data_IF_625422063088
#
_entry.id   IF_625422063088
#
_cell.length_a   1.000
_cell.length_b   1.000
_cell.length_c   1.000
_cell.angle_alpha   90.00
_cell.angle_beta   90.00
_cell.angle_gamma   90.00
#
_symmetry.space_group_name_H-M   'P 1'
#
loop_
_entity.id
_entity.type
_entity.pdbx_description
1 polymer ?
#
# COMPACT_ATOMS: atom_id res chain seq x y z
N UNK A 1 32.71 -2.32 -2.71
CA UNK A 1 30.85 -2.50 -2.21
C UNK A 1 31.12 -0.84 -2.43
N UNK A 2 30.53 -0.10 -2.68
CA UNK A 2 30.38 1.52 -2.79
C UNK A 2 29.84 1.38 -1.53
N UNK A 3 30.21 3.27 -0.75
CA UNK A 3 29.31 3.73 0.63
C UNK A 3 27.94 3.54 0.18
N UNK A 4 27.17 3.07 1.28
CA UNK A 4 26.02 3.18 1.27
C UNK A 4 25.24 4.21 1.36
N UNK A 5 24.41 4.59 0.64
CA UNK A 5 23.62 6.24 0.52
C UNK A 5 22.65 5.84 1.37
N UNK A 6 22.72 7.38 2.25
CA UNK A 6 21.32 7.77 2.62
C UNK A 6 19.95 7.90 1.65
N UNK A 7 18.89 7.42 1.77
CA UNK A 7 17.86 8.09 0.73
C UNK A 7 16.76 8.17 2.24
N UNK A 8 16.31 9.60 1.99
CA UNK A 8 15.17 9.77 2.82
C UNK A 8 13.72 9.42 2.08
N UNK A 9 12.81 8.63 2.64
CA UNK A 9 11.69 8.13 2.04
C UNK A 9 10.58 9.54 3.21
N UNK A 10 9.82 9.92 2.22
CA UNK A 10 8.39 10.66 2.47
C UNK A 10 7.14 10.27 2.04
N UNK A 11 6.61 9.90 2.81
CA UNK A 11 4.80 8.97 2.63
C UNK A 11 4.51 10.09 2.34
N UNK A 12 3.10 10.37 0.83
CA UNK A 12 2.22 10.82 0.78
C UNK A 12 0.76 10.61 0.77
N UNK A 13 0.73 9.44 1.28
CA UNK A 13 -0.69 8.89 1.44
C UNK A 13 -1.79 9.52 1.48
N UNK A 14 -1.46 10.39 3.10
CA UNK A 14 -2.46 10.96 3.67
C UNK A 14 -2.63 12.14 2.54
N UNK A 15 -2.21 13.02 1.76
CA UNK A 15 -2.68 13.79 0.56
C UNK A 15 -2.59 13.31 -0.62
N UNK A 16 -1.58 12.87 -1.90
CA UNK A 16 -1.80 12.08 -2.60
C UNK A 16 -2.62 11.27 -2.82
N UNK A 17 -2.45 9.86 -1.95
CA UNK A 17 -3.04 8.87 -1.84
C UNK A 17 -4.47 9.11 -1.67
N UNK A 18 -4.77 10.30 -0.62
CA UNK A 18 -6.69 10.52 -0.57
C UNK A 18 -7.14 10.96 -2.31
N UNK A 19 -6.32 11.07 -3.10
CA UNK A 19 -6.77 11.84 -4.41
C UNK A 19 -7.09 10.53 -5.18
N UNK A 20 -7.29 9.19 -4.66
CA UNK A 20 -7.49 7.76 -5.39
C UNK A 20 -8.92 8.37 -5.43
N UNK A 21 -9.94 8.02 -6.41
CA UNK A 21 -11.11 8.27 -7.01
C UNK A 21 -11.54 7.29 -5.62
N UNK A 22 -12.76 7.82 -5.30
CA UNK A 22 -13.45 7.15 -3.63
C UNK A 22 -12.60 6.84 -2.65
N UNK A 23 -11.32 7.38 -2.58
CA UNK A 23 -10.57 7.44 -1.08
C UNK A 23 -10.91 8.82 -0.18
N UNK A 24 -11.59 8.70 0.60
CA UNK A 24 -11.34 9.97 1.67
C UNK A 24 -11.17 9.22 2.71
N UNK A 25 -10.23 9.80 3.90
CA UNK A 25 -10.02 9.67 5.34
C UNK A 25 -10.58 10.30 6.49
N UNK A 26 -11.38 9.88 7.34
CA UNK A 26 -11.44 10.96 8.34
C UNK A 26 -10.49 11.35 9.26
N UNK A 27 -10.52 12.33 9.92
CA UNK A 27 -9.76 12.84 11.04
C UNK A 27 -9.10 11.63 11.48
N UNK A 28 -9.66 10.88 12.52
CA UNK A 28 -9.21 9.73 13.31
C UNK A 28 -8.09 8.66 12.85
N UNK A 29 -8.88 8.23 11.09
CA UNK A 29 -8.12 7.88 10.33
C UNK A 29 -6.65 8.46 9.78
N UNK A 30 -6.64 9.26 9.84
CA UNK A 30 -5.73 10.10 9.41
C UNK A 30 -4.87 10.36 10.24
N UNK A 31 -5.26 10.44 11.93
CA UNK A 31 -3.80 10.32 12.67
C UNK A 31 -3.09 9.15 12.69
N UNK A 32 -4.31 7.94 12.54
CA UNK A 32 -3.98 6.20 12.77
C UNK A 32 -2.66 6.11 11.80
N UNK A 33 -2.93 6.36 10.50
CA UNK A 33 -2.27 6.32 9.37
C UNK A 33 -0.49 6.82 10.04
N UNK A 34 -0.85 8.35 9.83
CA UNK A 34 0.44 9.01 10.44
C UNK A 34 1.74 8.16 11.60
N UNK A 35 0.70 7.94 12.82
CA UNK A 35 1.24 7.16 13.47
C UNK A 35 2.33 5.61 13.34
N UNK A 36 1.05 4.96 12.08
CA UNK A 36 1.46 3.89 11.92
C UNK A 36 3.08 3.82 10.70
N UNK A 37 2.86 5.53 10.29
CA UNK A 37 4.08 5.62 8.96
C UNK A 37 5.55 6.40 10.08
N UNK A 38 5.33 7.00 11.06
CA UNK A 38 6.29 7.28 11.42
C UNK A 38 6.40 6.58 12.93
N UNK A 39 5.75 6.22 13.81
CA UNK A 39 6.23 5.18 14.80
C UNK A 39 6.63 3.83 14.45
N UNK A 40 5.48 2.99 13.45
CA UNK A 40 6.24 1.43 12.99
C UNK A 40 7.16 1.43 11.60
N UNK A 41 6.41 2.35 10.78
CA UNK A 41 7.34 2.14 9.40
C UNK A 41 8.50 2.91 9.50
N UNK A 42 8.67 3.93 10.12
CA UNK A 42 9.55 4.85 10.49
C UNK A 42 10.05 5.51 9.23
N UNK A 43 9.18 6.33 8.33
CA UNK A 43 9.53 6.85 7.04
C UNK A 43 10.15 8.42 7.90
N UNK A 44 10.76 9.04 6.84
CA UNK A 44 11.63 10.26 7.41
C UNK A 44 11.10 11.14 7.64
N UNK A 45 9.95 11.42 6.70
CA UNK A 45 8.80 12.67 6.68
C UNK A 45 7.28 11.82 6.01
N UNK A 46 6.07 12.45 6.35
CA UNK A 46 5.01 12.28 5.92
C UNK A 46 4.58 14.02 5.64
N UNK A 47 3.53 13.36 4.72
CA UNK A 47 3.05 14.64 3.52
C UNK A 47 1.34 14.60 4.09
N UNK A 48 0.46 15.25 4.86
CA UNK A 48 -1.17 14.54 5.42
C UNK A 48 -1.99 15.28 4.94
N UNK A 49 -2.10 16.30 4.54
CA UNK A 49 -2.81 17.24 3.82
C UNK A 49 -2.45 18.46 2.69
N UNK A 50 -3.16 18.86 1.90
CA UNK A 50 -3.16 20.08 1.24
C UNK A 50 -4.10 21.23 2.43
N UNK A 51 -3.59 22.18 2.53
CA UNK A 51 -4.35 23.12 2.94
C UNK A 51 -5.55 23.85 2.15
N UNK A 52 -6.76 24.44 3.04
CA UNK A 52 -7.56 25.23 3.37
C UNK A 52 -8.35 23.69 2.28
N UNK A 53 -8.68 22.75 2.21
CA UNK A 53 -9.68 22.12 1.47
C UNK A 53 -10.80 21.86 2.04
N UNK A 54 -10.73 21.72 3.07
CA UNK A 54 -11.80 21.39 4.13
C UNK A 54 -11.71 21.75 5.61
N UNK A 55 -13.26 21.67 6.57
CA UNK A 55 -12.55 21.80 7.70
C UNK A 55 -12.28 20.36 8.34
N UNK A 56 -12.42 19.41 8.10
CA UNK A 56 -12.21 18.15 7.97
C UNK A 56 -10.65 17.81 8.31
N UNK A 57 -10.07 18.48 6.99
CA UNK A 57 -8.73 18.37 6.75
C UNK A 57 -8.07 18.90 8.18
N UNK A 58 -8.57 20.21 8.38
CA UNK A 58 -7.87 21.43 9.18
C UNK A 58 -7.93 20.95 10.92
N UNK A 59 -8.79 19.97 11.16
CA UNK A 59 -8.57 18.88 12.23
C UNK A 59 -8.22 17.84 12.15
N UNK A 60 -7.92 17.05 11.29
CA UNK A 60 -7.04 16.01 11.06
C UNK A 60 -5.39 16.58 11.05
N UNK A 61 -5.19 17.54 10.16
CA UNK A 61 -3.95 18.18 10.80
C UNK A 61 -3.23 18.45 11.92
N UNK A 62 -3.61 19.35 12.58
CA UNK A 62 -4.17 19.79 14.23
C UNK A 62 -3.78 18.28 15.03
N UNK A 63 -4.85 17.43 14.95
CA UNK A 63 -4.51 16.58 15.86
C UNK A 63 -3.50 15.72 15.64
N UNK A 64 -3.10 15.81 13.89
CA UNK A 64 -1.85 15.24 13.86
C UNK A 64 -0.44 15.81 14.53
N UNK A 65 -0.63 17.29 14.22
CA UNK A 65 0.50 18.45 14.83
C UNK A 65 0.75 17.89 16.48
N UNK A 66 -0.48 18.06 17.15
CA UNK A 66 -1.01 17.97 18.40
C UNK A 66 0.02 16.68 19.09
N UNK A 67 -0.06 15.43 18.75
CA UNK A 67 -0.03 14.15 18.66
C UNK A 67 1.54 13.91 18.53
N UNK A 68 2.04 14.64 17.53
CA UNK A 68 3.62 14.45 16.83
C UNK A 68 4.68 15.58 17.65
N UNK A 69 3.80 16.49 18.29
CA UNK A 69 4.47 17.35 19.07
C UNK A 69 4.69 16.93 20.44
N UNK A 70 3.90 15.49 20.77
CA UNK A 70 4.28 15.52 22.37
C UNK A 70 5.08 14.33 22.31
N UNK A 71 5.53 13.47 21.04
CA UNK A 71 6.34 12.58 20.62
C UNK A 71 7.71 13.15 20.03
N UNK A 72 8.03 14.17 19.87
CA UNK A 72 8.77 15.19 19.15
C UNK A 72 9.19 14.76 17.75
N UNK A 73 8.34 14.79 17.47
CA UNK A 73 7.82 14.29 15.71
C UNK A 73 7.41 15.24 14.82
N UNK A 74 6.82 16.08 15.31
CA UNK A 74 6.51 17.63 14.65
C UNK A 74 7.18 17.86 13.31
N UNK A 75 8.37 18.07 13.48
CA UNK A 75 9.14 18.50 12.36
C UNK A 75 9.46 17.44 11.23
N UNK A 76 9.05 16.47 11.06
CA UNK A 76 8.34 14.98 9.84
C UNK A 76 7.17 15.09 9.56
N UNK A 77 6.24 16.31 10.32
CA UNK A 77 4.28 16.66 9.42
C UNK A 77 4.90 17.71 8.47
N UNK A 78 4.53 17.31 7.07
CA UNK A 78 4.60 18.36 6.31
C UNK A 78 3.38 18.78 5.94
N UNK A 79 2.57 20.04 5.17
CA UNK A 79 1.77 19.89 4.58
C UNK A 79 1.98 20.61 3.58
N UNK A 80 0.62 20.29 2.06
CA UNK A 80 0.78 20.72 1.14
C UNK A 80 -0.06 22.52 0.72
N UNK A 81 1.33 23.26 0.61
CA UNK A 81 -0.04 24.57 0.44
C UNK A 81 0.21 25.39 -1.00
N UNK A 82 -0.37 26.41 -0.94
CA UNK A 82 -0.24 27.02 -2.21
C UNK A 82 0.59 28.57 -2.12
N UNK A 83 0.81 29.14 -3.43
CA UNK A 83 1.06 30.14 -3.50
C UNK A 83 0.22 31.31 -3.49
N UNK A 84 -0.35 31.57 -2.23
CA UNK A 84 -1.46 32.53 -2.80
C UNK A 84 -0.87 33.66 -1.79
N UNK A 85 -0.06 33.88 -1.28
CA UNK A 85 0.32 35.20 -0.12
C UNK A 85 0.60 34.55 1.16
N UNK A 86 -0.66 35.09 1.62
CA UNK A 86 -0.19 34.48 3.25
C UNK A 86 -1.21 33.37 3.60
N UNK A 87 -2.15 33.19 2.88
CA UNK A 87 -3.77 32.53 3.12
C UNK A 87 -3.28 30.72 3.23
N UNK A 88 -2.33 30.16 2.91
CA UNK A 88 -2.09 28.97 3.22
C UNK A 88 -1.08 28.84 4.28
N UNK A 89 0.23 29.71 4.34
CA UNK A 89 0.97 29.91 5.54
C UNK A 89 0.16 30.01 6.76
N UNK A 90 -0.75 31.05 7.00
CA UNK A 90 -1.87 31.46 8.00
C UNK A 90 -2.51 29.95 8.64
N UNK A 91 -3.16 29.22 7.35
CA UNK A 91 -3.84 28.22 7.72
C UNK A 91 -2.89 27.33 8.20
N UNK A 92 -1.75 26.59 7.86
CA UNK A 92 -0.91 25.58 8.44
C UNK A 92 -0.47 26.34 9.82
N UNK A 93 -0.04 27.73 10.04
CA UNK A 93 0.15 28.09 11.40
C UNK A 93 -0.96 27.74 12.23
N UNK A 94 -2.10 28.12 12.09
CA UNK A 94 -2.77 27.84 12.59
C UNK A 94 -2.98 26.29 13.78
N UNK A 95 -2.71 25.57 12.01
CA UNK A 95 -2.73 23.76 12.27
C UNK A 95 -1.68 23.21 14.04
N UNK A 96 -0.59 24.22 13.82
CA UNK A 96 0.15 23.78 14.49
C UNK A 96 2.15 23.52 13.82
N UNK A 97 1.74 23.16 12.49
CA UNK A 97 2.17 22.55 11.22
C UNK A 97 3.58 23.47 11.36
N UNK A 98 4.36 23.30 11.26
CA UNK A 98 6.02 23.74 11.31
C UNK A 98 6.95 23.66 9.22
N UNK A 99 6.08 23.06 8.57
CA UNK A 99 6.84 22.92 7.20
C UNK A 99 5.75 23.00 6.40
N UNK A 100 5.94 23.90 5.67
CA UNK A 100 5.16 23.85 4.32
C UNK A 100 5.78 23.25 2.85
N UNK A 101 5.06 22.65 1.98
CA UNK A 101 5.13 22.00 0.72
C UNK A 101 4.57 22.68 -0.02
N UNK A 102 5.60 23.98 -0.18
CA UNK A 102 4.62 24.79 -1.71
C UNK A 102 4.68 24.45 -2.91
N UNK A 103 3.19 24.76 -3.21
CA UNK A 103 3.34 24.47 -4.91
C UNK A 103 3.27 25.11 -5.82
N UNK A 104 4.36 24.56 -6.51
CA UNK A 104 4.76 25.93 -7.53
C UNK A 104 4.62 25.16 -8.93
N UNK A 105 4.48 26.18 -10.28
CA UNK A 105 4.12 25.59 -11.26
C UNK A 105 5.58 25.60 -12.05
N UNK A 106 6.04 24.33 -12.23
CA UNK A 106 7.37 23.91 -12.72
C UNK A 106 7.93 23.73 -14.23
N UNK A 107 6.37 23.93 -14.84
CA UNK A 107 6.44 24.52 -16.45
C UNK A 107 5.94 25.59 -16.72
N UNK A 108 6.81 26.29 -18.27
CA UNK A 108 6.11 27.27 -18.72
C UNK A 108 4.57 27.43 -19.04
N UNK A 109 4.58 26.61 -19.56
CA UNK A 109 3.07 26.13 -19.92
C UNK A 109 1.57 26.15 -18.73
N UNK A 110 2.16 25.57 -17.57
CA UNK A 110 1.48 26.25 -16.35
C UNK A 110 1.33 27.30 -15.94
N UNK A 111 2.28 28.19 -15.62
CA UNK A 111 2.66 29.17 -15.53
C UNK A 111 1.88 30.32 -16.23
N UNK A 112 2.15 30.28 -17.63
CA UNK A 112 1.66 30.99 -18.74
C UNK A 112 -0.18 30.76 -18.66
N UNK A 113 -0.32 29.73 -18.98
CA UNK A 113 -1.98 28.96 -19.22
C UNK A 113 -2.51 29.07 -17.97
N UNK A 114 -2.36 28.58 -16.90
CA UNK A 114 -2.87 28.03 -15.53
C UNK A 114 -3.20 29.41 -14.55
N UNK A 115 -1.76 29.80 -14.50
CA UNK A 115 -1.79 31.05 -13.41
C UNK A 115 -2.16 32.41 -14.40
N UNK A 116 -1.62 32.64 -15.29
CA UNK A 116 -2.03 33.75 -16.37
C UNK A 116 -0.59 35.05 -15.74
N UNK A 117 0.54 33.78 -15.84
CA UNK A 117 1.33 35.23 -15.03
C UNK A 117 2.56 34.75 -16.25
N UNK A 118 3.34 36.03 -15.80
CA UNK A 118 4.90 35.71 -16.43
C UNK A 118 5.61 35.27 -15.36
N UNK A 119 7.19 34.74 -16.02
CA UNK A 119 8.24 33.80 -14.84
C UNK A 119 8.31 34.66 -13.90
N UNK A 120 8.40 35.99 -13.90
CA UNK A 120 9.32 36.89 -13.18
C UNK A 120 8.16 36.94 -12.05
N UNK A 121 6.74 37.32 -12.39
CA UNK A 121 5.92 37.50 -11.23
C UNK A 121 5.44 36.24 -10.51
N UNK A 122 5.54 34.90 -10.95
CA UNK A 122 5.52 33.48 -10.64
C UNK A 122 6.83 33.97 -9.54
N UNK A 123 8.05 33.74 -9.68
CA UNK A 123 8.80 33.87 -8.93
C UNK A 123 8.75 34.92 -7.29
N UNK A 124 8.72 35.98 -7.61
CA UNK A 124 8.30 37.38 -7.14
C UNK A 124 7.59 36.53 -5.41
N UNK A 125 5.77 36.53 -5.93
CA UNK A 125 5.17 35.45 -5.69
C UNK A 125 5.49 34.30 -4.59
N UNK A 126 6.34 33.40 -5.14
CA UNK A 126 7.01 32.73 -4.55
C UNK A 126 7.89 32.92 -3.40
N UNK A 127 8.67 33.70 -3.48
CA UNK A 127 9.89 34.50 -2.59
C UNK A 127 9.33 35.54 -1.81
N UNK A 128 7.65 35.90 -2.00
CA UNK A 128 7.49 36.55 -1.19
C UNK A 128 6.58 35.45 0.31
N UNK A 129 6.13 34.30 -0.77
CA UNK A 129 5.58 33.82 0.15
C UNK A 129 6.33 32.90 1.18
N UNK A 130 7.78 32.84 0.76
CA UNK A 130 8.78 32.01 1.52
C UNK A 130 9.03 33.02 2.81
N UNK A 131 9.39 34.30 2.36
CA UNK A 131 9.44 35.07 3.41
C UNK A 131 8.64 35.19 4.24
N UNK A 132 7.56 34.87 3.85
CA UNK A 132 6.39 35.34 5.30
C UNK A 132 6.14 34.31 5.78
N UNK A 133 6.42 33.03 5.52
CA UNK A 133 7.23 32.01 6.02
C UNK A 133 7.75 31.66 7.16
N UNK A 134 9.48 32.01 6.54
CA UNK A 134 10.72 32.87 7.60
C UNK A 134 10.51 33.01 8.70
N UNK A 135 9.38 34.61 8.45
CA UNK A 135 8.71 35.13 9.77
C UNK A 135 7.92 34.74 10.66
N UNK A 136 7.36 33.51 10.56
CA UNK A 136 6.50 32.89 11.45
C UNK A 136 6.90 31.40 11.71
N UNK A 137 8.56 31.35 11.66
CA UNK A 137 8.98 29.81 11.93
C UNK A 137 8.59 28.67 11.34
N UNK A 138 8.27 28.63 9.95
CA UNK A 138 7.73 27.69 9.15
C UNK A 138 8.82 27.50 7.52
N UNK A 139 9.22 26.45 7.97
CA UNK A 139 10.28 26.18 7.07
C UNK A 139 9.64 25.41 5.66
N UNK A 140 9.74 25.82 4.48
CA UNK A 140 9.48 25.82 3.42
C UNK A 140 10.16 25.03 1.95
N UNK A 141 9.42 23.49 1.83
CA UNK A 141 10.05 22.72 0.69
C UNK A 141 9.20 23.29 -0.79
N UNK A 142 9.28 23.46 -1.84
CA UNK A 142 9.10 23.67 -3.41
C UNK A 142 8.77 22.34 -3.87
N UNK A 143 7.51 22.19 -4.51
CA UNK A 143 7.40 21.14 -5.86
C UNK A 143 6.87 22.27 -6.85
N UNK A 144 7.61 21.53 -7.72
CA UNK A 144 7.72 22.20 -9.16
C UNK A 144 6.85 21.21 -9.82
N UNK A 145 5.41 21.92 -9.68
CA UNK A 145 4.53 20.75 -10.24
C UNK A 145 4.60 20.84 -11.62
N UNK A 146 4.70 20.08 -12.36
CA UNK A 146 4.53 19.29 -14.31
C UNK A 146 6.03 19.81 -14.45
N UNK A 147 6.98 19.24 -13.30
CA UNK A 147 8.50 19.88 -13.70
C UNK A 147 9.30 18.44 -14.60
N UNK A 148 8.42 17.68 -15.22
CA UNK A 148 8.69 16.54 -16.21
C UNK A 148 8.42 17.20 -17.26
N UNK A 149 7.28 18.09 -17.84
CA UNK A 149 6.90 18.82 -18.87
C UNK A 149 7.91 19.86 -18.85
N UNK A 150 8.60 20.76 -17.73
CA UNK A 150 9.12 21.27 -17.72
C UNK A 150 10.33 21.35 -18.34
N UNK A 151 11.08 20.48 -17.81
CA UNK A 151 12.48 19.87 -18.55
C UNK A 151 12.07 19.45 -19.80
N UNK A 152 11.29 18.61 -20.13
CA UNK A 152 11.14 18.30 -21.55
C UNK A 152 10.76 19.51 -22.72
N UNK A 153 9.86 20.16 -22.27
CA UNK A 153 9.54 21.15 -23.33
C UNK A 153 9.89 22.73 -23.00
N UNK A 154 10.01 23.34 -22.03
CA UNK A 154 10.43 24.30 -21.46
C UNK A 154 11.49 24.46 -20.02
N UNK A 155 12.83 23.65 -20.37
CA UNK A 155 13.44 23.83 -19.27
C UNK A 155 14.62 24.84 -18.95
N UNK A 156 14.60 25.82 -20.38
CA UNK A 156 15.13 27.38 -19.60
C UNK A 156 14.15 27.66 -18.88
N UNK A 157 13.24 27.85 -18.74
CA UNK A 157 12.13 28.30 -17.64
C UNK A 157 12.62 27.63 -16.22
N UNK A 158 12.51 26.66 -16.09
CA UNK A 158 13.20 25.31 -14.98
C UNK A 158 14.07 25.96 -14.18
N UNK A 159 15.19 26.50 -15.14
CA UNK A 159 16.50 26.93 -14.45
C UNK A 159 16.23 28.62 -14.44
N UNK A 160 14.98 29.66 -15.25
CA UNK A 160 14.90 30.70 -14.72
C UNK A 160 14.36 30.44 -13.15
N UNK A 161 13.49 29.36 -12.92
CA UNK A 161 12.60 29.50 -11.57
C UNK A 161 13.85 28.91 -10.23
N UNK A 162 14.74 28.14 -10.70
CA UNK A 162 15.92 27.47 -9.71
C UNK A 162 16.67 28.76 -9.67
N UNK A 163 16.91 29.56 -10.73
CA UNK A 163 17.99 30.65 -10.08
C UNK A 163 17.27 31.71 -9.56
N UNK A 164 16.15 32.02 -9.39
CA UNK A 164 15.34 33.18 -8.99
C UNK A 164 15.26 32.57 -7.51
N UNK A 165 15.22 31.59 -7.31
CA UNK A 165 15.14 30.73 -5.90
C UNK A 165 16.06 30.50 -5.08
N UNK A 166 17.23 30.27 -5.74
CA UNK A 166 18.33 29.75 -4.99
C UNK A 166 19.22 30.71 -3.38
N UNK A 167 18.82 31.33 -3.54
CA UNK A 167 19.08 32.57 -2.98
C UNK A 167 17.92 32.58 -1.33
N UNK A 168 16.90 31.68 -1.33
CA UNK A 168 16.05 31.53 -0.26
C UNK A 168 16.92 30.43 0.57
N UNK A 169 15.62 30.57 1.75
CA UNK A 169 15.52 29.39 2.77
C UNK A 169 15.07 28.37 2.62
N UNK A 170 14.63 28.16 0.96
CA UNK A 170 14.14 26.56 0.52
C UNK A 170 15.09 25.47 1.15
N UNK A 171 13.98 24.53 2.44
CA UNK A 171 15.24 23.11 2.08
C UNK A 171 15.16 22.23 1.21
N UNK A 172 14.03 22.12 0.27
CA UNK A 172 14.43 20.95 -0.79
C UNK A 172 13.56 21.59 -1.85
N UNK A 173 14.06 21.28 -3.00
CA UNK A 173 13.21 20.83 -4.18
C UNK A 173 12.53 19.29 -4.82
N UNK A 174 11.21 19.39 -4.53
CA UNK A 174 10.79 18.59 -5.12
C UNK A 174 10.23 18.40 -6.54
N UNK A 175 10.67 17.36 -7.21
CA UNK A 175 10.64 16.99 -8.73
C UNK A 175 9.76 15.89 -9.21
N UNK A 176 8.41 16.83 -9.62
CA UNK A 176 7.07 15.87 -9.96
C UNK A 176 7.22 15.32 -11.17
N UNK A 177 7.11 14.11 -11.54
CA UNK A 177 6.62 13.46 -12.63
C UNK A 177 5.04 13.44 -12.30
N UNK A 178 4.64 14.56 -12.72
CA UNK A 178 3.29 14.78 -12.69
C UNK A 178 1.96 13.92 -12.87
N UNK A 179 2.19 13.70 -14.37
CA UNK A 179 1.84 13.12 -15.61
C UNK A 179 2.17 11.64 -15.55
N UNK A 180 3.20 11.20 -15.08
CA UNK A 180 3.82 10.13 -15.03
C UNK A 180 4.35 9.36 -16.52
N UNK A 181 5.02 10.79 -17.24
CA UNK A 181 5.25 10.28 -18.81
C UNK A 181 7.00 10.15 -18.90
N UNK A 182 7.66 10.07 -17.89
CA UNK A 182 8.99 10.07 -17.95
C UNK A 182 9.11 8.41 -18.12
N UNK A 183 10.03 8.26 -18.57
CA UNK A 183 11.04 6.63 -18.62
C UNK A 183 12.39 7.16 -18.17
N UNK A 184 12.98 5.81 -17.36
CA UNK A 184 14.42 5.61 -16.62
C UNK A 184 15.45 6.64 -17.30
N UNK A 185 15.53 6.68 -18.35
CA UNK A 185 16.76 6.68 -19.26
C UNK A 185 16.03 8.61 -19.01
N UNK A 186 15.03 9.29 -19.84
CA UNK A 186 15.18 10.73 -19.41
C UNK A 186 14.83 11.28 -18.17
N UNK A 187 14.37 10.69 -17.04
CA UNK A 187 14.39 10.52 -15.33
C UNK A 187 16.50 10.68 -15.16
N UNK A 188 17.31 9.97 -15.91
CA UNK A 188 18.56 10.07 -15.58
C UNK A 188 19.43 11.43 -15.96
N UNK A 189 18.63 11.41 -17.48
CA UNK A 189 19.21 12.81 -18.20
C UNK A 189 18.80 14.33 -17.57
N UNK A 190 17.72 14.21 -17.31
CA UNK A 190 17.33 15.80 -16.86
C UNK A 190 17.74 15.96 -15.27
N UNK A 191 17.75 14.66 -14.37
CA UNK A 191 18.35 14.96 -13.30
C UNK A 191 19.84 14.81 -13.22
N UNK A 192 20.61 14.51 -13.95
CA UNK A 192 22.11 14.85 -14.32
C UNK A 192 22.06 16.09 -14.90
N UNK A 193 20.89 17.38 -15.41
CA UNK A 193 21.05 18.44 -16.05
C UNK A 193 21.18 19.16 -14.45
N UNK A 194 19.44 18.88 -13.40
CA UNK A 194 19.13 19.48 -12.68
C UNK A 194 21.04 19.16 -11.21
N UNK A 195 21.56 18.34 -11.50
CA UNK A 195 22.64 18.18 -10.06
C UNK A 195 23.44 18.68 -10.33
N UNK A 196 24.33 18.69 -11.75
CA UNK A 196 24.92 19.16 -12.88
C UNK A 196 25.09 21.42 -12.41
N UNK A 197 24.08 21.58 -12.44
CA UNK A 197 23.97 23.24 -12.32
C UNK A 197 23.91 23.60 -10.57
N UNK A 198 22.97 22.37 -10.08
CA UNK A 198 22.28 22.87 -8.52
C UNK A 198 23.21 22.27 -7.61
N UNK A 199 24.82 21.66 -7.95
CA UNK A 199 25.52 20.26 -7.08
C UNK A 199 24.91 20.31 -5.46
N UNK A 200 24.66 21.54 -5.11
CA UNK A 200 24.52 21.38 -3.55
C UNK A 200 22.74 21.46 -2.82
N UNK A 201 21.92 21.43 -4.13
CA UNK A 201 20.73 21.59 -3.75
C UNK A 201 20.09 20.19 -3.45
N UNK A 202 19.18 19.79 -2.03
CA UNK A 202 18.67 18.73 -2.03
C UNK A 202 17.41 18.46 -3.18
N UNK A 203 17.30 17.42 -3.70
CA UNK A 203 16.17 16.90 -4.70
C UNK A 203 15.41 15.88 -3.79
N UNK A 204 14.43 15.60 -4.04
CA UNK A 204 12.99 14.99 -4.00
C UNK A 204 12.95 14.41 -5.32
N UNK A 205 12.36 13.24 -5.20
CA UNK A 205 11.86 12.83 -6.79
C UNK A 205 10.56 12.05 -6.24
N UNK A 206 9.23 12.47 -7.10
CA UNK A 206 7.96 12.10 -6.87
C UNK A 206 7.51 11.45 -8.17
N UNK A 207 6.89 10.24 -8.33
CA UNK A 207 6.72 9.73 -9.62
C UNK A 207 5.16 8.94 -9.52
N UNK A 208 4.42 9.51 -10.17
CA UNK A 208 3.25 8.87 -10.87
C UNK A 208 3.40 7.27 -11.61
N UNK A 209 2.32 6.98 -11.91
CA UNK A 209 2.47 5.70 -12.20
C UNK A 209 1.98 4.86 -13.25
N UNK A 210 1.43 5.97 -14.43
CA UNK A 210 0.64 5.66 -15.62
C UNK A 210 1.19 5.31 -16.38
N UNK A 211 2.57 5.06 -16.41
CA UNK A 211 3.04 4.12 -17.70
C UNK A 211 3.73 2.93 -17.03
N UNK A 212 3.05 2.61 -15.64
CA UNK A 212 3.82 1.60 -14.66
C UNK A 212 5.48 1.14 -14.84
N UNK A 213 5.89 2.48 -14.80
CA UNK A 213 7.06 2.89 -14.67
C UNK A 213 8.12 3.25 -13.21
N UNK A 214 6.61 4.13 -12.41
CA UNK A 214 6.63 4.77 -10.98
C UNK A 214 8.27 4.36 -10.19
N UNK A 215 8.51 3.03 -10.30
CA UNK A 215 9.35 2.58 -9.60
C UNK A 215 10.77 2.47 -10.25
N UNK A 216 10.67 2.32 -11.42
CA UNK A 216 12.15 2.17 -12.17
C UNK A 216 12.61 3.12 -12.24
N UNK A 217 11.53 4.32 -12.51
CA UNK A 217 12.05 6.05 -12.36
C UNK A 217 12.66 6.56 -11.17
N UNK A 218 11.64 6.49 -9.72
CA UNK A 218 12.72 6.26 -8.46
C UNK A 218 14.04 5.67 -8.78
N UNK A 219 14.18 4.57 -9.11
CA UNK A 219 15.57 3.64 -9.24
C UNK A 219 16.77 4.94 -9.83
N UNK A 220 15.94 5.07 -11.14
CA UNK A 220 16.74 6.39 -12.09
C UNK A 220 17.21 7.25 -11.26
N UNK A 221 16.11 7.96 -10.62
CA UNK A 221 16.34 9.14 -9.61
C UNK A 221 17.65 8.83 -8.54
N UNK A 222 17.06 8.44 -7.87
CA UNK A 222 18.72 7.20 -7.13
C UNK A 222 19.63 7.54 -7.80
N UNK A 223 20.34 6.71 -8.83
CA UNK A 223 20.88 6.57 -9.87
C UNK A 223 21.74 7.94 -10.44
N UNK A 224 21.32 8.84 -10.25
CA UNK A 224 21.50 10.36 -10.52
C UNK A 224 21.61 11.02 -9.41
N UNK A 225 21.51 10.37 -7.78
CA UNK A 225 22.18 10.71 -6.70
C UNK A 225 20.76 11.92 -5.90
N UNK A 226 19.84 11.77 -6.54
CA UNK A 226 18.46 12.03 -5.95
C UNK A 226 18.51 11.20 -4.42
N UNK A 227 17.96 11.90 -3.10
CA UNK A 227 17.90 11.64 -1.96
C UNK A 227 17.16 11.65 -1.09
N UNK A 228 15.97 12.48 -1.63
CA UNK A 228 14.74 12.22 -0.88
C UNK A 228 13.64 11.22 -1.99
N UNK A 229 13.15 11.07 -1.94
CA UNK A 229 11.74 9.81 -2.68
C UNK A 229 10.53 9.92 -2.03
N UNK A 230 9.38 9.86 -2.85
CA UNK A 230 8.26 10.05 -2.39
C UNK A 230 7.31 8.69 -2.77
N UNK A 231 6.65 8.24 -1.77
CA UNK A 231 5.79 7.03 -1.90
C UNK A 231 4.30 7.22 -1.37
N UNK A 232 3.89 6.56 -1.76
CA UNK A 232 2.60 5.86 -0.95
C UNK A 232 2.04 4.29 -0.96
N UNK A 233 1.73 4.28 0.57
CA UNK A 233 0.89 3.27 0.47
C UNK A 233 0.35 2.06 -0.02
N UNK A 234 0.63 0.84 -0.64
CA UNK A 234 -0.11 0.09 -1.80
C UNK A 234 -0.40 1.31 -3.07
N UNK A 235 0.66 2.38 -3.32
CA UNK A 235 0.85 3.09 -4.51
C UNK A 235 -0.78 3.91 -4.60
N UNK A 236 -1.41 3.77 -4.06
CA UNK A 236 -2.52 5.22 -3.57
C UNK A 236 -2.16 6.77 -4.29
N UNK A 237 -3.05 7.06 -5.42
CA UNK A 237 -2.53 8.29 -5.61
C UNK A 237 -3.92 8.49 -6.76
N UNK A 238 -3.69 9.86 -7.24
CA UNK A 238 -4.51 10.07 -8.54
C UNK A 238 -4.25 9.29 -9.89
N UNK A 239 -5.46 8.95 -10.81
CA UNK A 239 -5.11 7.92 -12.02
C UNK A 239 -4.79 6.25 -11.61
N UNK A 240 -3.68 6.50 -11.69
CA UNK A 240 -2.49 5.17 -11.70
C UNK A 240 -1.93 4.98 -10.61
N UNK A 241 -1.58 5.96 -9.41
CA UNK A 241 -1.18 6.00 -8.07
C UNK A 241 0.44 6.78 -8.45
N UNK A 242 0.59 6.23 -7.33
CA UNK A 242 2.40 6.65 -7.05
C UNK A 242 2.94 5.68 -7.08
N UNK A 243 4.27 5.76 -6.96
CA UNK A 243 5.26 4.49 -6.54
C UNK A 243 5.14 4.02 -5.18
N UNK A 244 4.43 2.68 -5.12
CA UNK A 244 4.42 1.68 -3.49
C UNK A 244 5.73 2.00 -3.09
N UNK A 245 5.24 2.31 -1.54
CA UNK A 245 6.42 2.29 -0.50
C UNK A 245 7.24 0.74 -0.89
N UNK A 246 6.40 -0.25 -0.23
CA UNK A 246 7.01 -1.47 -0.28
C UNK A 246 7.75 -1.94 -1.51
N UNK A 247 7.95 -1.48 -2.58
CA UNK A 247 8.42 -2.19 -3.91
C UNK A 247 9.81 -0.88 -4.03
N UNK A 248 9.31 0.41 -3.72
CA UNK A 248 11.01 0.82 -3.53
C UNK A 248 11.31 0.67 -2.17
N UNK A 249 11.15 0.30 -1.48
CA UNK A 249 11.82 0.01 -0.15
C UNK A 249 12.69 -1.37 -0.31
N UNK A 250 12.14 -2.05 -0.91
CA UNK A 250 12.75 -3.74 -1.27
C UNK A 250 14.05 -3.59 -2.47
N UNK A 251 13.76 -2.25 -3.36
CA UNK A 251 15.08 -2.69 -4.57
C UNK A 251 15.76 -1.40 -3.88
N UNK A 252 15.52 -0.24 -2.93
CA UNK A 252 16.35 0.13 -2.55
C UNK A 252 17.59 -0.52 -1.80
N UNK A 253 17.26 -1.21 -0.75
CA UNK A 253 17.90 -2.26 -0.16
C UNK A 253 18.90 -3.35 -0.69
N UNK A 254 17.90 -3.92 -2.29
CA UNK A 254 18.33 -5.30 -2.36
C UNK A 254 19.25 -4.82 -3.76
N UNK A 255 19.22 -3.67 -4.03
CA UNK A 255 19.88 -3.55 -5.49
C UNK A 255 21.41 -2.14 -5.49
N UNK A 256 20.75 -1.57 -4.32
CA UNK A 256 21.33 -0.05 -4.20
C UNK A 256 22.48 -0.26 -2.76
N UNK A 257 21.48 -1.35 -1.62
CA UNK A 257 22.46 -1.06 -0.32
C UNK A 257 22.41 0.27 0.49
N UNK A 258 20.99 0.75 0.49
CA UNK A 258 20.65 2.17 0.60
C UNK A 258 20.06 1.79 1.89
N UNK A 259 20.71 2.94 2.65
CA UNK A 259 20.13 2.82 3.68
C UNK A 259 19.05 3.73 3.99
N UNK A 260 18.05 3.46 4.46
CA UNK A 260 16.48 3.69 4.53
C UNK A 260 16.44 3.36 6.12
N UNK A 261 15.45 4.15 7.23
CA UNK A 261 14.88 4.07 8.48
C UNK A 261 13.51 3.10 8.37
N UNK A 262 12.88 2.33 7.09
CA UNK A 262 12.03 1.83 6.76
C UNK A 262 12.03 0.39 7.61
N UNK A 263 11.22 -0.07 8.45
CA UNK A 263 10.88 -1.28 9.52
C UNK A 263 9.84 -2.08 8.52
N UNK A 264 11.01 -2.69 7.77
CA UNK A 264 10.07 -3.92 6.62
C UNK A 264 9.18 -4.91 7.02
N UNK A 265 9.45 -5.18 8.13
CA UNK A 265 8.72 -5.82 9.00
C UNK A 265 6.84 -5.33 8.97
N UNK A 266 6.79 -4.09 9.14
CA UNK A 266 5.57 -3.74 9.22
C UNK A 266 4.50 -3.74 7.74
N UNK A 267 6.03 -3.53 6.88
CA UNK A 267 4.68 -2.77 5.54
C UNK A 267 3.52 -4.12 5.51
N UNK A 268 3.37 -4.99 5.40
CA UNK A 268 2.28 -5.88 5.42
C UNK A 268 1.26 -5.33 6.24
N UNK A 269 1.53 -5.23 7.10
CA UNK A 269 -0.04 -4.66 8.01
C UNK A 269 0.08 -3.55 7.85
N UNK A 270 0.69 -2.42 7.87
CA UNK A 270 0.33 -1.11 7.64
C UNK A 270 -0.40 -0.66 6.00
N UNK A 271 0.38 -1.90 5.02
CA UNK A 271 -0.76 -1.88 3.73
C UNK A 271 -2.08 -2.68 4.22
N UNK A 272 -2.55 -3.06 5.22
CA UNK A 272 -3.91 -4.01 5.08
C UNK A 272 -4.87 -3.13 6.46
N UNK A 273 -3.84 -2.13 7.24
CA UNK A 273 -4.75 -0.87 7.81
C UNK A 273 -5.04 -0.05 6.71
N UNK A 274 -4.34 0.17 5.51
CA UNK A 274 -4.63 1.09 4.58
C UNK A 274 -5.59 0.99 3.59
N UNK A 275 -5.50 -0.09 3.05
CA UNK A 275 -6.60 -1.09 2.35
C UNK A 275 -8.01 -0.80 2.75
N UNK A 276 -8.13 -1.21 4.32
CA UNK A 276 -9.01 -1.56 5.33
C UNK A 276 -10.00 -0.13 5.65
N UNK A 277 -9.05 1.10 5.44
CA UNK A 277 -9.55 2.40 5.59
C UNK A 277 -9.94 3.38 4.34
N UNK A 278 -9.18 2.98 2.85
CA UNK A 278 -9.29 3.64 1.94
C UNK A 278 -9.91 2.55 0.73
N UNK A 279 -10.19 1.14 1.36
CA UNK A 279 -11.90 0.49 0.44
C UNK A 279 -10.98 0.08 -0.64
N UNK A 280 -9.78 0.50 -1.14
CA UNK A 280 -8.56 0.34 -1.96
C UNK A 280 -8.45 -1.49 -1.72
N UNK A 281 -8.91 -2.58 -2.64
CA UNK A 281 -8.59 -3.05 -2.48
C UNK A 281 -6.82 -3.91 -3.28
N UNK A 282 -5.95 -4.46 -2.34
CA UNK A 282 -4.55 -4.47 -2.67
C UNK A 282 -4.84 -5.97 -3.74
N UNK A 283 -4.26 -6.04 -5.57
CA UNK A 283 -4.32 -7.19 -6.14
C UNK A 283 -3.53 -8.26 -5.07
N UNK A 284 -3.85 -9.29 -5.43
CA UNK A 284 -3.14 -10.68 -4.67
C UNK A 284 -2.06 -10.74 -5.28
N UNK A 285 -1.73 -10.28 -6.45
CA UNK A 285 -0.50 -10.43 -6.96
C UNK A 285 0.76 -9.29 -7.16
N UNK A 286 0.18 -8.16 -6.39
CA UNK A 286 0.77 -6.77 -6.03
C UNK A 286 2.24 -7.20 -5.36
N UNK A 287 3.36 -6.68 -5.53
CA UNK A 287 4.65 -7.23 -5.33
C UNK A 287 4.63 -6.82 -3.48
N UNK A 288 4.94 -7.46 -2.99
CA UNK A 288 5.56 -7.60 -1.55
C UNK A 288 4.45 -7.20 -0.04
N UNK A 289 3.43 -7.35 -0.84
CA UNK A 289 1.93 -6.64 -0.30
C UNK A 289 0.90 -7.51 -0.39
N UNK A 290 0.84 -8.06 -1.78
CA UNK A 290 -0.37 -8.99 -2.14
C UNK A 290 -0.38 -10.35 -1.61
N UNK A 291 -1.71 -11.16 -1.50
CA UNK A 291 -1.55 -11.80 -0.73
C UNK A 291 -0.86 -13.16 -1.28
N UNK A 292 -0.88 -13.60 -2.76
CA UNK A 292 -0.15 -14.10 -3.01
C UNK A 292 1.22 -14.37 -3.63
N UNK A 293 1.91 -13.59 -3.33
CA UNK A 293 3.24 -12.95 -3.75
C UNK A 293 4.29 -13.70 -3.18
N UNK A 294 4.05 -14.82 -2.09
CA UNK A 294 5.07 -15.75 -1.19
C UNK A 294 4.21 -17.15 -1.53
N UNK A 295 3.74 -17.27 -2.13
CA UNK A 295 2.48 -18.58 -2.70
C UNK A 295 3.35 -19.07 -3.91
N UNK A 296 3.82 -20.42 -3.36
CA UNK A 296 4.24 -20.95 -4.46
C UNK A 296 3.15 -22.20 -5.00
N UNK A 297 3.11 -22.54 -6.22
CA UNK A 297 2.08 -23.52 -6.31
C UNK A 297 2.54 -24.52 -7.37
N UNK A 298 3.49 -24.31 -8.18
CA UNK A 298 4.46 -26.10 -9.15
C UNK A 298 4.95 -26.46 -7.67
N UNK A 299 4.63 -27.49 -7.78
CA UNK A 299 5.42 -28.56 -7.21
C UNK A 299 6.88 -28.95 -7.24
N UNK A 300 6.88 -28.63 -8.62
CA UNK A 300 8.50 -28.60 -8.78
C UNK A 300 9.34 -27.98 -8.24
N UNK A 301 8.50 -26.35 -7.07
CA UNK A 301 9.11 -25.13 -6.70
C UNK A 301 9.49 -25.78 -5.67
N UNK A 302 8.08 -26.04 -5.03
CA UNK A 302 8.62 -26.77 -3.32
C UNK A 302 9.63 -27.86 -3.30
N UNK A 303 9.56 -28.96 -4.18
CA UNK A 303 10.76 -29.64 -4.16
C UNK A 303 12.28 -28.64 -4.67
N UNK A 304 12.34 -28.08 -4.77
CA UNK A 304 13.57 -26.91 -5.11
C UNK A 304 13.93 -26.82 -3.54
N UNK A 305 12.41 -25.73 -3.37
CA UNK A 305 13.26 -25.36 -2.22
C UNK A 305 13.38 -25.91 -0.95
N UNK A 306 12.89 -27.02 -0.94
CA UNK A 306 13.60 -28.23 -0.14
C UNK A 306 15.33 -28.84 -0.33
N UNK A 307 15.32 -28.44 -1.23
CA UNK A 307 17.06 -28.47 -2.06
C UNK A 307 18.04 -27.06 -2.21
N UNK A 308 18.22 -26.36 -1.19
CA UNK A 308 18.91 -25.31 -0.56
C UNK A 308 18.02 -23.94 -1.69
N UNK A 309 16.83 -23.98 -1.64
CA UNK A 309 16.39 -22.92 -1.72
C UNK A 309 16.58 -22.22 -3.06
N UNK A 310 16.44 -23.03 -4.07
CA UNK A 310 16.77 -23.08 -5.59
C UNK A 310 15.82 -22.21 -6.54
N UNK A 311 14.52 -21.75 -5.84
CA UNK A 311 13.59 -20.69 -6.10
C UNK A 311 13.34 -19.48 -5.29
N UNK A 312 13.72 -19.27 -4.51
CA UNK A 312 14.49 -17.92 -3.62
C UNK A 312 15.01 -16.95 -4.29
N UNK A 313 14.85 -15.92 -4.14
CA UNK A 313 15.18 -14.95 -4.15
C UNK A 313 15.11 -14.04 -2.95
N UNK A 314 15.82 -12.49 -2.94
CA UNK A 314 16.49 -11.96 -2.12
C UNK A 314 15.01 -11.46 -1.57
N UNK A 315 14.19 -11.26 -1.55
CA UNK A 315 12.60 -11.00 -1.42
C UNK A 315 11.82 -12.04 -0.29
N UNK A 316 12.67 -12.17 0.44
CA UNK A 316 12.50 -13.18 1.90
C UNK A 316 11.03 -13.15 2.75
N UNK A 317 10.12 -13.52 2.61
CA UNK A 317 8.76 -13.34 3.00
C UNK A 317 8.81 -13.07 4.64
N UNK A 318 9.90 -13.64 5.59
CA UNK A 318 10.26 -13.10 6.86
C UNK A 318 10.75 -11.85 7.01
N UNK A 319 11.42 -11.15 5.60
CA UNK A 319 11.68 -9.88 5.78
C UNK A 319 10.44 -8.99 6.24
N UNK A 320 9.34 -9.09 5.34
CA UNK A 320 8.07 -8.09 5.70
C UNK A 320 6.86 -8.88 6.34
N UNK A 321 7.42 -9.48 7.91
CA UNK A 321 6.44 -10.39 8.83
C UNK A 321 5.44 -10.96 7.83
N UNK A 322 6.00 -12.34 6.95
CA UNK A 322 5.14 -13.09 6.06
C UNK A 322 5.64 -14.44 5.99
N UNK A 323 5.06 -15.44 5.65
CA UNK A 323 5.54 -16.83 5.83
C UNK A 323 5.73 -16.92 4.23
N UNK A 324 6.76 -18.44 3.80
CA UNK A 324 5.63 -18.73 2.54
C UNK A 324 5.37 -19.89 2.87
N UNK A 325 4.40 -19.92 1.75
CA UNK A 325 3.00 -20.89 1.17
C UNK A 325 3.21 -21.84 0.25
N UNK A 326 2.44 -23.04 0.29
CA UNK A 326 1.85 -23.77 -0.66
C UNK A 326 0.64 -23.57 -1.43
N UNK A 327 0.64 -23.48 -2.37
CA UNK A 327 -0.56 -23.97 -2.81
C UNK A 327 -0.89 -24.74 -3.06
N UNK A 328 -2.69 -25.43 -3.03
CA UNK A 328 -3.16 -26.61 -3.32
C UNK A 328 -4.04 -26.21 -3.88
N UNK A 329 -3.87 -27.27 -5.54
CA UNK A 329 -4.93 -27.33 -6.46
C UNK A 329 -4.20 -27.97 -7.62
N UNK A 330 -4.68 -27.62 -8.79
CA UNK A 330 -4.40 -28.79 -9.75
C UNK A 330 -2.83 -29.20 -10.19
N UNK A 331 -1.94 -27.98 -10.01
CA UNK A 331 -0.86 -28.24 -9.98
C UNK A 331 0.20 -28.33 -8.70
N UNK A 332 -0.42 -29.17 -7.90
CA UNK A 332 0.10 -29.22 -7.00
C UNK A 332 1.08 -30.93 -6.64
N UNK A 333 2.12 -30.87 -6.56
CA UNK A 333 2.83 -31.99 -6.48
C UNK A 333 2.46 -32.63 -4.90
N UNK A 334 3.20 -33.99 -4.65
CA UNK A 334 3.50 -34.33 -3.23
C UNK A 334 3.86 -33.61 -2.55
N UNK A 335 5.29 -32.34 -3.19
CA UNK A 335 5.91 -32.09 -2.20
C UNK A 335 4.81 -30.72 -1.66
N UNK A 336 4.04 -29.92 -2.25
CA UNK A 336 3.52 -28.65 -2.04
C UNK A 336 2.16 -29.63 -0.56
N UNK A 337 1.84 -30.59 -1.04
CA UNK A 337 0.92 -31.44 -0.38
C UNK A 337 1.84 -31.83 1.70
N UNK A 338 2.92 -32.36 1.24
CA UNK A 338 3.85 -32.81 2.41
C UNK A 338 4.15 -31.64 3.46
N UNK A 339 4.74 -30.70 2.37
CA UNK A 339 4.71 -29.04 3.51
C UNK A 339 3.34 -28.49 4.03
N UNK A 340 2.25 -28.61 3.52
CA UNK A 340 1.43 -27.68 4.41
C UNK A 340 0.53 -29.05 5.63
N UNK A 341 0.74 -30.33 5.45
CA UNK A 341 0.55 -31.16 6.30
C UNK A 341 1.68 -31.15 7.21
N UNK A 342 3.11 -31.13 7.10
CA UNK A 342 3.63 -30.99 8.29
C UNK A 342 3.97 -29.94 8.85
N UNK A 343 3.13 -28.58 8.71
CA UNK A 343 2.37 -27.61 9.45
C UNK A 343 1.64 -28.05 10.14
N UNK A 344 0.77 -28.88 9.64
CA UNK A 344 -0.57 -29.58 10.24
C UNK A 344 -0.38 -30.35 11.62
N UNK A 345 1.09 -30.75 11.53
CA UNK A 345 1.40 -32.08 12.54
C UNK A 345 1.01 -33.29 11.45
N UNK A 346 0.57 -33.54 10.22
CA UNK A 346 -0.31 -34.77 9.97
C UNK A 346 1.21 -35.31 9.03
N UNK A 347 1.32 -36.88 9.44
CA UNK A 347 2.06 -37.56 8.62
C UNK A 347 1.48 -38.25 7.88
N UNK A 348 1.99 -38.94 6.67
CA UNK A 348 1.27 -39.81 5.67
C UNK A 348 2.13 -40.53 5.10
N UNK A 349 1.90 -42.10 4.81
CA UNK A 349 2.55 -43.12 4.31
C UNK A 349 2.23 -42.57 2.61
N UNK A 350 3.22 -43.27 2.11
CA UNK A 350 3.11 -42.65 0.28
C UNK A 350 2.10 -43.26 -0.73
N UNK A 351 1.42 -44.12 -0.31
CA UNK A 351 -0.11 -44.52 -0.43
C UNK A 351 -1.26 -43.51 -0.68
N UNK A 352 -1.00 -43.44 0.80
CA UNK A 352 -2.14 -42.53 1.25
C UNK A 352 -1.50 -40.70 0.59
N UNK A 353 -0.38 -40.35 0.93
CA UNK A 353 -0.30 -39.27 0.24
C UNK A 353 -0.37 -39.44 -1.08
N UNK A 354 -0.45 -40.19 -2.46
CA UNK A 354 -0.73 -40.53 -3.36
C UNK A 354 -2.50 -40.42 -3.94
N UNK A 355 -3.11 -40.64 -2.21
CA UNK A 355 -5.08 -40.60 -3.06
C UNK A 355 -5.20 -39.54 -2.72
N UNK A 356 -4.52 -38.32 -1.75
CA UNK A 356 -4.80 -37.59 -1.37
C UNK A 356 -4.40 -36.25 -2.43
N UNK A 357 -2.80 -36.57 -3.23
CA UNK A 357 -2.61 -35.45 -3.95
C UNK A 357 -3.74 -35.66 -4.94
N UNK A 358 -4.01 -36.92 -5.79
CA UNK A 358 -5.02 -36.94 -6.37
C UNK A 358 -6.43 -36.52 -6.00
N UNK A 359 -6.80 -36.71 -5.13
CA UNK A 359 -8.37 -35.45 -4.72
C UNK A 359 -7.73 -34.53 -5.09
N UNK A 360 -7.10 -33.52 -4.16
CA UNK A 360 -6.57 -32.33 -4.15
C UNK A 360 -6.62 -31.87 -5.83
N UNK A 361 -5.88 -32.46 -6.74
CA UNK A 361 -5.83 -32.18 -7.66
C UNK A 361 -7.34 -32.21 -8.68
N UNK A 362 -8.64 -32.94 -8.30
CA UNK A 362 -9.62 -33.06 -8.96
C UNK A 362 -10.26 -32.18 -8.37
N UNK A 363 -9.83 -31.73 -7.05
CA UNK A 363 -10.72 -30.50 -7.07
C UNK A 363 -10.30 -28.96 -7.54
N UNK A 364 -9.16 -28.94 -7.70
CA UNK A 364 -8.64 -28.04 -8.26
C UNK A 364 -8.89 -27.92 -10.12
N UNK A 365 -8.91 -29.37 -10.37
CA UNK A 365 -9.64 -29.21 -11.82
C UNK A 365 -10.97 -28.81 -12.01
N UNK A 366 -11.56 -29.24 -11.31
CA UNK A 366 -13.21 -28.27 -10.61
C UNK A 366 -13.08 -27.07 -10.41
N UNK A 367 -12.09 -26.27 -10.51
CA UNK A 367 -12.15 -25.02 -9.70
C UNK A 367 -11.96 -24.84 -8.39
N UNK A 368 -12.45 -25.41 -7.92
CA UNK A 368 -12.57 -25.47 -6.42
C UNK A 368 -11.44 -24.79 -5.41
N UNK A 369 -11.40 -24.13 -4.89
CA UNK A 369 -10.02 -23.58 -3.97
C UNK A 369 -9.89 -24.53 -2.60
N UNK A 370 -8.67 -24.93 -2.51
CA UNK A 370 -8.45 -25.56 -1.71
C UNK A 370 -7.61 -25.22 -0.73
N UNK A 371 -8.07 -25.04 0.80
CA UNK A 371 -6.92 -24.49 1.58
C UNK A 371 -6.91 -25.32 2.37
N UNK A 372 -5.08 -25.18 3.16
CA UNK A 372 -4.55 -25.65 4.32
C UNK A 372 -5.54 -26.39 5.22
N UNK A 373 -6.80 -25.34 5.79
CA UNK A 373 -7.68 -25.75 6.76
C UNK A 373 -8.62 -27.08 6.16
N UNK A 374 -8.73 -27.39 4.61
CA UNK A 374 -9.35 -28.56 4.37
C UNK A 374 -8.39 -29.24 4.59
N UNK A 375 -7.45 -29.74 4.28
CA UNK A 375 -6.39 -30.78 4.26
C UNK A 375 -7.05 -31.64 5.12
N UNK A 376 -7.25 -31.84 6.69
CA UNK A 376 -7.63 -32.68 7.41
C UNK A 376 -9.07 -33.47 7.52
N UNK A 377 -9.88 -32.77 6.25
CA UNK A 377 -11.10 -33.36 6.08
C UNK A 377 -10.98 -33.82 4.81
N UNK A 378 -10.14 -33.42 3.57
CA UNK A 378 -9.74 -34.12 2.58
C UNK A 378 -8.96 -35.18 3.24
N UNK A 379 -8.52 -35.99 3.84
CA UNK A 379 -7.62 -37.05 4.67
C UNK A 379 -8.33 -37.74 5.19
N UNK A 380 -9.21 -37.40 5.95
CA UNK A 380 -10.22 -38.07 6.48
C UNK A 380 -11.56 -39.31 5.41
N UNK A 381 -11.70 -37.92 4.36
CA UNK A 381 -12.77 -38.43 3.20
C UNK A 381 -11.71 -39.66 2.90
N UNK A 382 -10.35 -39.20 2.14
CA UNK A 382 -9.85 -40.36 1.33
C UNK A 382 -9.50 -41.48 1.90
N UNK A 383 -9.05 -41.05 3.46
CA UNK A 383 -8.90 -42.32 3.84
C UNK A 383 -9.61 -43.54 4.66
N UNK A 384 -10.81 -42.76 4.57
CA UNK A 384 -12.07 -43.10 5.30
C UNK A 384 -11.68 -43.75 6.55
N UNK A 385 -10.85 -43.17 7.40
CA UNK A 385 -10.26 -43.25 8.67
C UNK A 385 -10.75 -41.95 9.69
N UNK A 386 -11.53 -42.30 10.44
CA UNK A 386 -12.32 -41.03 11.32
C UNK A 386 -11.69 -40.22 11.88
N UNK A 387 -11.02 -39.50 11.36
CA UNK A 387 -10.55 -37.60 11.98
C UNK A 387 -11.89 -36.83 12.06
N UNK A 388 -12.75 -36.87 11.34
CA UNK A 388 -13.90 -36.59 11.79
C UNK A 388 -15.21 -37.46 11.63
N UNK A 389 -15.63 -37.62 12.62
CA UNK A 389 -16.89 -38.40 12.77
C UNK A 389 -18.32 -37.57 12.22
N UNK A 390 -18.85 -38.01 10.98
CA UNK A 390 -20.03 -37.63 10.58
C UNK A 390 -21.13 -37.54 11.88
N UNK A 391 -20.77 -36.88 12.46
CA UNK A 391 -22.12 -36.73 13.95
C UNK A 391 -23.35 -36.56 13.48
N UNK A 392 -23.29 -35.56 12.51
CA UNK A 392 -24.07 -34.57 12.25
C UNK A 392 -24.14 -34.35 10.17
N UNK A 393 -25.31 -34.96 9.63
CA UNK A 393 -25.50 -35.09 8.38
C UNK A 393 -26.76 -34.43 8.00
N UNK A 394 -26.48 -33.54 6.77
CA UNK A 394 -27.44 -32.40 6.27
C UNK A 394 -28.44 -33.40 5.17
N UNK A 395 -29.71 -33.69 5.67
CA UNK A 395 -30.63 -34.04 4.95
C UNK A 395 -31.40 -33.94 4.40
N UNK A 396 -31.49 -32.59 4.52
CA UNK A 396 -32.23 -31.96 3.25
C UNK A 396 -32.94 -30.22 4.00
N UNK A 397 -33.18 -29.39 3.01
CA UNK A 397 -33.37 -27.82 3.14
C UNK A 397 -34.25 -27.27 2.72
N UNK A 398 -35.02 -26.66 2.77
CA UNK A 398 -36.14 -25.71 2.37
C UNK A 398 -36.05 -24.31 2.56
N UNK A 399 -35.20 -23.28 1.63
CA UNK A 399 -35.58 -21.71 2.05
C UNK A 399 -36.73 -21.01 0.76
N UNK A 400 -37.58 -20.39 1.87
CA UNK A 400 -38.69 -19.62 1.96
C UNK A 400 -38.25 -18.38 1.17
N UNK A 401 -38.31 -17.94 0.27
CA UNK A 401 -38.41 -16.31 -0.08
C UNK A 401 -39.57 -15.64 -0.36
N UNK A 402 -40.34 -14.36 0.33
CA UNK A 402 -41.20 -13.81 -0.29
C UNK A 402 -41.12 -12.23 -0.13
N UNK A 403 -41.36 -11.51 -0.83
CA UNK A 403 -41.93 -9.95 -0.75
C UNK A 403 -42.21 -9.80 0.35
N UNK A 404 -41.57 -8.80 1.14
CA UNK A 404 -42.38 -8.07 2.40
C UNK A 404 -42.39 -9.03 3.43
N UNK A 405 -41.56 -10.03 3.33
CA UNK A 405 -42.28 -11.26 4.37
C UNK A 405 -40.23 -11.67 5.21
N UNK A 406 -40.25 -12.43 6.37
CA UNK A 406 -38.60 -12.20 6.71
C UNK A 406 -38.48 -14.19 5.97
N UNK A 407 -37.16 -13.96 5.23
CA UNK A 407 -36.81 -15.24 5.01
C UNK A 407 -36.99 -16.40 5.85
N UNK A 408 -37.22 -17.43 5.63
CA UNK A 408 -37.44 -18.41 6.76
C UNK A 408 -37.15 -20.12 5.58
N UNK A 409 -35.61 -20.85 6.85
CA UNK A 409 -35.42 -21.81 6.62
C UNK A 409 -36.21 -23.30 7.19
N UNK A 410 -36.36 -24.08 6.34
CA UNK A 410 -36.39 -25.39 6.99
C UNK A 410 -35.17 -26.11 6.94
N UNK A 411 -34.63 -26.87 8.14
CA UNK A 411 -33.78 -27.55 7.94
C UNK A 411 -34.07 -28.77 8.51
N UNK A 412 -33.14 -30.16 7.74
CA UNK A 412 -33.17 -31.56 8.54
C UNK A 412 -32.14 -32.07 8.11
N UNK A 413 -31.72 -32.38 9.50
CA UNK A 413 -30.28 -32.96 9.72
C UNK A 413 -30.76 -34.78 10.57
N UNK A 414 -29.47 -35.29 10.72
CA UNK A 414 -29.49 -36.95 11.11
C UNK A 414 -28.17 -36.60 12.25
N UNK A 415 -28.57 -36.66 13.35
CA UNK A 415 -27.51 -36.61 14.46
C UNK A 415 -27.67 -38.02 15.04
N UNK A 416 -26.12 -38.73 15.28
CA UNK A 416 -26.71 -40.09 15.41
C UNK A 416 -27.07 -40.83 15.25
N UNK A 417 -27.62 -40.94 13.62
CA UNK A 417 -29.04 -41.80 13.64
C UNK A 417 -30.18 -41.38 13.60
N UNK A 418 -30.30 -40.33 14.61
CA UNK A 418 -31.51 -39.55 14.62
C UNK A 418 -31.96 -38.40 13.64
N UNK A 419 -32.63 -38.33 12.90
CA UNK A 419 -33.26 -37.42 12.32
C UNK A 419 -33.79 -36.10 13.27
N UNK A 420 -33.64 -35.14 12.98
CA UNK A 420 -34.09 -33.69 13.21
C UNK A 420 -34.82 -33.05 12.45
N UNK A 421 -35.98 -31.92 12.88
CA UNK A 421 -36.34 -31.11 11.89
C UNK A 421 -36.56 -29.47 12.50
N UNK A 422 -36.03 -28.74 12.18
CA UNK A 422 -36.10 -27.30 12.68
C UNK A 422 -36.60 -26.20 11.35
N UNK A 423 -37.39 -25.27 11.67
CA UNK A 423 -37.83 -24.16 10.95
C UNK A 423 -37.48 -23.29 11.83
N UNK A 424 -36.84 -21.59 11.42
CA UNK A 424 -36.46 -20.45 11.76
C UNK A 424 -36.58 -19.46 10.54
N UNK A 425 -36.85 -18.05 11.07
CA UNK A 425 -36.94 -17.17 10.25
C UNK A 425 -35.41 -16.44 10.41
N UNK A 426 -35.18 -15.56 9.54
CA UNK A 426 -33.62 -14.27 9.79
C UNK A 426 -33.86 -13.45 8.84
N UNK A 427 -32.82 -13.04 9.04
CA UNK A 427 -32.96 -11.34 8.58
C UNK A 427 -32.36 -11.46 7.10
N UNK A 428 -31.74 -13.03 6.59
CA UNK A 428 -31.16 -13.13 5.04
C UNK A 428 -31.66 -14.81 5.11
N UNK A 429 -31.35 -15.20 3.92
CA UNK A 429 -31.67 -16.80 3.68
C UNK A 429 -30.17 -17.69 4.36
N UNK A 430 -29.34 -17.01 4.43
CA UNK A 430 -28.20 -17.79 4.94
C UNK A 430 -28.25 -17.46 6.60
N UNK A 431 -29.08 -16.88 6.96
CA UNK A 431 -29.31 -16.40 8.55
C UNK A 431 -29.96 -17.61 8.74
N UNK A 432 -31.28 -17.34 8.09
CA UNK A 432 -32.63 -17.98 8.82
C UNK A 432 -31.70 -19.34 8.46
N UNK A 433 -31.19 -20.19 7.33
CA UNK A 433 -30.33 -21.63 7.87
C UNK A 433 -29.60 -21.89 8.69
N UNK A 434 -28.65 -20.36 9.27
CA UNK A 434 -27.51 -20.96 9.98
C UNK A 434 -28.69 -20.79 11.51
N UNK A 435 -30.00 -20.34 11.92
CA UNK A 435 -30.28 -20.03 12.95
C UNK A 435 -31.28 -21.77 13.25
N UNK A 436 -31.85 -22.16 12.05
CA UNK A 436 -32.37 -23.40 12.23
C UNK A 436 -31.62 -24.76 12.17
N UNK A 437 -30.10 -24.38 11.70
CA UNK A 437 -29.07 -25.47 11.82
C UNK A 437 -28.47 -25.19 13.66
N UNK A 438 -28.78 -24.34 13.77
CA UNK A 438 -28.24 -23.88 15.39
C UNK A 438 -28.79 -24.42 15.88
N UNK A 439 -30.07 -23.96 16.32
CA UNK A 439 -30.49 -24.86 16.90
C UNK A 439 -30.95 -26.42 17.22
N UNK A 440 -30.84 -27.05 16.12
CA UNK A 440 -30.70 -28.19 15.71
C UNK A 440 -29.47 -29.00 16.25
N UNK A 441 -28.36 -27.76 16.48
CA UNK A 441 -26.90 -28.33 17.34
C UNK A 441 -27.01 -28.90 19.04
N UNK A 442 -28.12 -27.26 19.50
CA UNK A 442 -28.20 -27.27 20.96
C UNK A 442 -28.99 -28.90 20.98
N UNK A 443 -29.02 -29.42 20.35
CA UNK A 443 -29.90 -30.52 21.05
C UNK A 443 -28.86 -32.01 21.16
N UNK A 444 -27.43 -31.37 21.14
CA UNK A 444 -26.36 -32.53 21.09
C UNK A 444 -25.79 -32.46 22.54
N UNK A 445 -26.29 -31.28 23.48
CA UNK A 445 -26.34 -30.70 24.67
C UNK A 445 -26.84 -31.50 25.95
#
# INVERSE_FOLDING_TARGET
MGKSVKIEIMDTTLRDGEQTSGVSFVPHEKLMIARLLLEDLKVDRVEVASARVSDGEFEAVKMICDWAARRNLLHKVEVLGFVDGRTSVDWIQRTGCRVINLLCKGSLKHCTQQLKKMPEEHIEDIVNVVRYADELDIAVNVYLEDWSNGMKDSSDYVFQLMDGLKDTSIKRYMLPDTLGILNPLQVIEFMRKMKKRYPHTHFDFHAHNDYDLAVSNVLAAVLSGVKGLHTTINGLGERAGNAPLASVQAILKDHFNALTNIDESRLNDVSRVVESYSGIVIPANKPIVGENVFTQVAGVHADGDNKNNLYCNDLLPERFGRKREYALGKTSGKANIRKNLEDLGLDLDEESMRKVTERIIELGDKKELVTQEDLPYIVSDVLKHGVVSESVKLKSYIVTLAHGLKPMATVKIEINGKEFEENSSGDGQYDAFAVSYTHLRAHET
#
